data_IF_372481757783
#
_entry.id   IF_372481757783
#
_cell.length_a   1.000
_cell.length_b   1.000
_cell.length_c   1.000
_cell.angle_alpha   90.00
_cell.angle_beta   90.00
_cell.angle_gamma   90.00
#
_symmetry.space_group_name_H-M   'P 1'
#
loop_
_entity.id
_entity.type
_entity.pdbx_description
1 polymer ?
#
# COMPACT_ATOMS: atom_id res chain seq x y z
N UNK A 1 42.58 20.70 -38.59
CA UNK A 1 41.15 20.72 -37.87
C UNK A 1 41.83 20.27 -36.56
N UNK A 2 41.10 20.85 -35.75
CA UNK A 2 41.78 20.79 -34.33
C UNK A 2 40.43 19.71 -33.82
N UNK A 3 40.65 18.51 -33.08
CA UNK A 3 39.23 18.56 -32.15
C UNK A 3 38.96 19.05 -31.09
N UNK A 4 37.99 19.45 -31.02
CA UNK A 4 37.77 19.88 -29.64
C UNK A 4 37.38 19.26 -28.98
N UNK A 5 37.42 19.05 -27.55
CA UNK A 5 37.57 17.36 -26.79
C UNK A 5 35.97 17.66 -26.21
N UNK A 6 34.79 17.28 -26.61
CA UNK A 6 33.73 16.95 -26.30
C UNK A 6 33.40 16.55 -25.07
N UNK A 7 33.78 17.52 -23.74
CA UNK A 7 33.37 17.30 -22.22
C UNK A 7 32.08 17.29 -22.10
N UNK A 8 31.30 16.28 -21.66
CA UNK A 8 30.29 16.38 -21.40
C UNK A 8 29.78 16.94 -20.31
N UNK A 9 29.48 18.00 -20.78
CA UNK A 9 28.77 19.15 -19.31
C UNK A 9 27.95 19.07 -19.38
N UNK A 10 27.59 18.13 -17.61
CA UNK A 10 26.26 17.87 -17.29
C UNK A 10 25.96 18.92 -16.80
N UNK A 11 24.56 19.38 -17.04
CA UNK A 11 24.09 20.56 -16.12
C UNK A 11 23.48 20.60 -15.13
N UNK A 12 23.60 21.26 -14.05
CA UNK A 12 22.95 20.94 -12.42
C UNK A 12 21.75 20.42 -13.00
N UNK A 13 21.13 19.43 -12.08
CA UNK A 13 19.89 18.82 -12.53
C UNK A 13 20.12 17.37 -11.89
N UNK A 14 18.80 16.77 -11.48
CA UNK A 14 18.53 15.43 -11.21
C UNK A 14 18.61 14.65 -12.15
N UNK A 15 19.29 13.47 -12.17
CA UNK A 15 19.16 12.19 -13.54
C UNK A 15 18.97 11.38 -12.37
N UNK A 16 18.57 10.10 -13.54
CA UNK A 16 18.78 8.62 -13.23
C UNK A 16 20.23 8.37 -13.53
N UNK A 17 20.94 7.88 -12.22
CA UNK A 17 22.42 7.62 -12.16
C UNK A 17 22.46 6.15 -12.42
N UNK A 18 22.77 5.37 -12.97
CA UNK A 18 23.15 3.87 -12.74
C UNK A 18 24.75 4.04 -12.50
N UNK A 19 24.42 3.56 -11.36
CA UNK A 19 25.94 2.91 -10.60
C UNK A 19 26.32 1.33 -10.83
N UNK A 20 26.83 1.34 -11.52
CA UNK A 20 27.77 -0.19 -11.63
C UNK A 20 28.68 -0.69 -11.03
N UNK A 21 28.32 -1.34 -9.87
CA UNK A 21 29.57 -1.94 -9.15
C UNK A 21 30.15 -3.44 -9.77
N UNK A 22 31.17 -3.15 -9.72
CA UNK A 22 32.06 -4.61 -10.80
C UNK A 22 32.95 -5.59 -9.29
N UNK A 23 32.77 -6.28 -8.62
CA UNK A 23 33.13 -6.90 -7.48
C UNK A 23 34.22 -8.17 -8.24
N UNK A 24 35.28 -8.34 -7.56
CA UNK A 24 36.28 -9.34 -7.75
C UNK A 24 36.81 -9.13 -9.62
N UNK A 25 37.48 -8.55 -8.96
CA UNK A 25 39.03 -8.25 -10.36
C UNK A 25 40.16 -9.62 -10.37
N UNK A 26 39.70 -10.29 -10.78
CA UNK A 26 40.82 -11.88 -11.17
C UNK A 26 41.52 -11.31 -12.98
N UNK A 27 43.35 -10.75 -12.69
CA UNK A 27 44.00 -11.38 -13.20
C UNK A 27 44.60 -12.56 -13.24
N UNK A 28 44.84 -12.73 -14.94
CA UNK A 28 45.00 -13.74 -15.49
C UNK A 28 46.48 -13.48 -16.29
N UNK A 29 47.67 -14.16 -15.68
CA UNK A 29 49.15 -13.98 -15.79
C UNK A 29 49.63 -15.11 -16.32
N UNK A 30 49.94 -15.18 -17.98
CA UNK A 30 50.47 -16.25 -18.45
C UNK A 30 51.82 -16.26 -18.80
N UNK A 31 52.78 -16.91 -18.78
CA UNK A 31 53.88 -16.81 -19.31
C UNK A 31 54.20 -18.39 -20.24
N UNK A 32 54.79 -17.97 -20.87
CA UNK A 32 54.89 -19.36 -22.23
C UNK A 32 53.87 -19.48 -22.93
N UNK A 33 52.91 -18.65 -23.28
CA UNK A 33 51.73 -19.07 -24.09
C UNK A 33 51.77 -19.03 -25.39
N UNK A 34 51.84 -20.14 -26.04
CA UNK A 34 52.26 -20.37 -27.37
C UNK A 34 51.11 -20.73 -27.91
N UNK A 35 50.67 -19.94 -29.12
CA UNK A 35 49.56 -20.53 -29.84
C UNK A 35 50.20 -20.12 -31.22
N UNK A 36 49.51 -20.87 -32.44
CA UNK A 36 50.12 -21.27 -33.64
C UNK A 36 49.48 -19.58 -34.24
N UNK A 37 50.59 -18.44 -34.47
CA UNK A 37 50.01 -17.24 -35.03
C UNK A 37 49.31 -17.12 -36.08
N UNK A 38 49.19 -15.94 -36.75
CA UNK A 38 47.93 -15.69 -38.05
C UNK A 38 47.26 -14.36 -37.36
N UNK A 39 45.74 -14.68 -38.13
CA UNK A 39 44.86 -13.61 -38.27
C UNK A 39 43.51 -14.05 -37.34
N UNK A 40 44.52 -15.60 -36.78
CA UNK A 40 42.76 -16.34 -35.91
C UNK A 40 42.78 -15.60 -34.84
N UNK A 41 41.50 -15.64 -33.93
CA UNK A 41 41.46 -15.76 -32.44
C UNK A 41 42.25 -16.34 -31.25
N UNK A 42 42.71 -15.21 -30.86
CA UNK A 42 44.11 -16.13 -29.59
C UNK A 42 43.28 -16.24 -28.61
N UNK A 43 43.98 -15.84 -27.73
CA UNK A 43 43.48 -16.57 -25.91
C UNK A 43 42.05 -15.64 -25.92
N UNK A 44 41.19 -16.40 -25.15
CA UNK A 44 40.03 -15.47 -24.10
C UNK A 44 39.83 -16.47 -22.75
N UNK A 45 38.76 -15.59 -22.16
CA UNK A 45 38.71 -16.29 -20.72
C UNK A 45 36.97 -16.39 -20.46
N UNK A 46 36.25 -17.67 -20.25
CA UNK A 46 34.99 -18.05 -20.45
C UNK A 46 34.82 -17.86 -18.90
N UNK A 47 33.67 -17.73 -19.02
CA UNK A 47 32.92 -18.45 -17.59
C UNK A 47 32.82 -19.47 -17.10
N UNK A 48 32.94 -20.22 -16.64
CA UNK A 48 33.05 -21.44 -16.22
C UNK A 48 31.48 -22.22 -15.45
N UNK A 49 30.39 -22.78 -15.45
CA UNK A 49 29.68 -23.49 -15.15
C UNK A 49 29.87 -24.28 -13.98
N UNK A 50 29.66 -24.80 -13.07
CA UNK A 50 29.62 -26.08 -12.49
C UNK A 50 29.48 -27.73 -13.00
N UNK A 51 28.21 -27.39 -14.13
CA UNK A 51 28.13 -28.53 -15.00
C UNK A 51 29.10 -28.69 -16.13
N UNK A 52 30.19 -27.56 -16.15
CA UNK A 52 31.69 -27.85 -17.33
C UNK A 52 30.73 -27.07 -18.57
N UNK A 53 29.87 -26.60 -18.55
CA UNK A 53 28.92 -25.22 -19.44
C UNK A 53 29.43 -24.33 -19.41
N UNK A 54 29.91 -23.17 -20.46
CA UNK A 54 30.94 -22.09 -19.94
C UNK A 54 29.51 -21.07 -21.04
N UNK A 55 29.47 -19.81 -20.42
CA UNK A 55 29.07 -18.55 -20.76
C UNK A 55 30.15 -17.30 -21.12
N UNK A 56 29.59 -16.47 -21.93
CA UNK A 56 30.72 -15.47 -22.46
C UNK A 56 30.41 -14.34 -21.34
N UNK A 57 31.59 -13.65 -20.71
CA UNK A 57 31.94 -12.56 -20.10
C UNK A 57 32.65 -11.28 -20.85
N UNK A 58 32.94 -10.80 -20.27
CA UNK A 58 33.92 -9.99 -20.73
C UNK A 58 34.84 -9.51 -20.43
N UNK A 59 35.57 -9.18 -21.42
CA UNK A 59 37.37 -9.74 -21.28
C UNK A 59 37.85 -8.47 -21.41
N UNK A 60 39.10 -7.33 -20.29
CA UNK A 60 39.76 -6.50 -20.61
C UNK A 60 40.97 -6.71 -20.75
N UNK A 61 41.77 -6.04 -21.45
CA UNK A 61 43.19 -5.94 -21.87
C UNK A 61 43.70 -4.82 -21.56
N UNK A 62 45.02 -5.14 -20.39
CA UNK A 62 45.84 -4.31 -20.27
C UNK A 62 47.35 -3.68 -20.47
N UNK A 63 47.21 -4.38 -21.41
CA UNK A 63 49.03 -4.80 -22.26
C UNK A 63 49.23 -3.99 -23.00
N UNK A 64 49.26 -2.44 -22.77
CA UNK A 64 49.65 -1.15 -23.29
C UNK A 64 50.90 -1.23 -23.56
N UNK A 65 52.08 -2.01 -23.32
CA UNK A 65 53.53 -1.87 -22.64
C UNK A 65 54.29 -2.55 -23.42
N UNK A 66 54.24 -3.75 -24.35
CA UNK A 66 55.25 -4.39 -24.73
C UNK A 66 55.23 -4.82 -26.16
N UNK A 67 53.71 -4.99 -26.75
CA UNK A 67 53.77 -5.69 -28.16
C UNK A 67 53.04 -4.90 -29.35
N UNK A 68 53.36 -3.71 -29.39
CA UNK A 68 52.81 -3.21 -30.29
C UNK A 68 50.95 -3.08 -30.62
N UNK A 69 50.53 -4.29 -29.60
CA UNK A 69 49.08 -4.56 -30.33
C UNK A 69 48.07 -3.33 -29.65
N UNK A 70 46.62 -3.18 -29.87
CA UNK A 70 46.10 -2.31 -29.95
C UNK A 70 44.94 -3.07 -29.72
N UNK A 71 44.74 -2.88 -27.99
CA UNK A 71 43.42 -3.50 -27.48
C UNK A 71 43.13 -2.93 -26.12
N UNK A 72 43.12 -0.78 -26.11
CA UNK A 72 42.41 -0.03 -24.92
C UNK A 72 41.09 -0.54 -25.30
N UNK A 73 40.53 -1.56 -24.59
CA UNK A 73 38.91 -1.90 -24.31
C UNK A 73 38.60 -0.98 -23.03
N UNK A 74 38.26 0.17 -23.08
CA UNK A 74 38.05 0.56 -21.80
C UNK A 74 36.55 -0.18 -21.42
N UNK A 75 35.92 -0.40 -21.95
CA UNK A 75 34.36 -0.94 -21.76
C UNK A 75 34.51 -2.69 -21.46
N UNK A 76 35.85 -3.25 -22.06
CA UNK A 76 35.89 -5.04 -22.34
C UNK A 76 34.59 -5.40 -23.20
N UNK A 77 35.49 -6.55 -23.75
CA UNK A 77 34.47 -7.20 -24.96
C UNK A 77 34.11 -8.54 -24.83
N UNK A 78 32.58 -8.82 -25.67
CA UNK A 78 32.34 -10.66 -24.84
C UNK A 78 33.38 -11.54 -25.82
N UNK A 79 34.09 -12.11 -24.81
CA UNK A 79 34.84 -13.75 -25.35
C UNK A 79 34.80 -14.24 -26.06
N UNK A 80 33.24 -14.23 -26.28
CA UNK A 80 32.65 -14.76 -27.65
C UNK A 80 33.13 -13.68 -28.97
N UNK A 81 33.32 -12.71 -29.03
CA UNK A 81 34.18 -11.88 -30.10
C UNK A 81 35.21 -11.91 -31.00
N UNK A 82 35.79 -11.47 -31.81
CA UNK A 82 36.95 -10.98 -32.17
C UNK A 82 37.82 -10.13 -31.41
N UNK A 83 36.91 -9.07 -30.51
CA UNK A 83 37.70 -8.17 -29.72
C UNK A 83 37.79 -8.64 -27.82
N UNK A 84 37.04 -9.52 -27.96
CA UNK A 84 37.09 -10.58 -26.65
C UNK A 84 37.99 -11.37 -26.57
N UNK A 85 39.21 -11.52 -27.57
CA UNK A 85 40.18 -12.62 -27.64
C UNK A 85 41.61 -12.02 -27.99
N UNK A 86 42.39 -11.87 -27.51
CA UNK A 86 43.61 -11.43 -27.71
C UNK A 86 44.09 -11.35 -28.99
N UNK A 87 44.23 -10.66 -30.20
CA UNK A 87 44.94 -11.35 -31.20
C UNK A 87 46.40 -10.74 -31.07
N UNK A 88 47.36 -11.83 -31.30
CA UNK A 88 48.86 -11.44 -31.35
C UNK A 88 49.46 -10.93 -32.67
N UNK A 89 49.16 -10.09 -33.07
CA UNK A 89 49.07 -9.83 -34.32
C UNK A 89 49.55 -10.78 -35.67
N UNK A 90 50.03 -10.38 -36.63
CA UNK A 90 50.71 -11.10 -37.63
C UNK A 90 52.28 -11.80 -37.15
N UNK A 91 52.38 -12.78 -36.76
CA UNK A 91 53.92 -13.45 -36.58
C UNK A 91 54.97 -13.57 -37.52
N UNK A 92 55.58 -13.20 -37.93
CA UNK A 92 56.66 -13.32 -39.21
C UNK A 92 57.75 -14.57 -38.52
N UNK A 93 57.52 -15.29 -37.72
CA UNK A 93 58.41 -16.05 -37.29
C UNK A 93 58.07 -17.05 -36.11
N UNK A 94 58.46 -17.72 -35.58
CA UNK A 94 58.21 -19.42 -34.89
C UNK A 94 57.83 -18.88 -33.17
N UNK A 95 57.79 -18.16 -32.11
CA UNK A 95 57.79 -17.61 -31.01
C UNK A 95 57.79 -16.08 -30.41
N UNK A 96 56.82 -15.67 -29.57
CA UNK A 96 57.36 -14.78 -28.92
C UNK A 96 58.36 -14.61 -28.00
N UNK A 97 58.67 -15.47 -27.61
CA UNK A 97 60.12 -16.34 -26.72
C UNK A 97 58.99 -16.13 -24.84
N UNK A 98 59.92 -16.80 -24.50
CA UNK A 98 59.67 -16.91 -23.11
C UNK A 98 59.32 -16.19 -21.92
N UNK A 99 59.24 -14.91 -22.57
CA UNK A 99 59.36 -13.41 -21.80
C UNK A 99 58.48 -12.87 -21.85
N UNK A 100 57.24 -12.82 -22.43
CA UNK A 100 56.41 -12.15 -22.96
C UNK A 100 54.81 -12.29 -21.97
N UNK A 101 54.41 -11.43 -20.86
CA UNK A 101 53.58 -11.54 -20.20
C UNK A 101 52.31 -10.85 -20.95
N UNK A 102 51.00 -11.90 -20.63
CA UNK A 102 50.12 -11.23 -20.91
C UNK A 102 49.24 -10.89 -19.72
N UNK A 103 48.69 -9.95 -19.22
CA UNK A 103 47.59 -9.08 -18.86
C UNK A 103 45.83 -9.22 -19.18
N UNK A 104 45.34 -9.74 -18.33
CA UNK A 104 43.87 -9.59 -19.15
C UNK A 104 43.30 -10.20 -17.47
N UNK A 105 42.38 -9.16 -17.29
CA UNK A 105 41.14 -9.33 -16.28
C UNK A 105 40.04 -9.38 -16.72
N UNK A 106 39.19 -10.11 -15.50
CA UNK A 106 37.76 -10.44 -15.69
C UNK A 106 36.98 -9.98 -14.70
N UNK A 107 36.07 -9.15 -14.42
CA UNK A 107 34.71 -9.39 -13.49
C UNK A 107 34.02 -10.46 -13.01
N UNK A 108 34.35 -10.91 -11.56
CA UNK A 108 33.12 -12.11 -11.53
C UNK A 108 31.61 -11.70 -10.96
N UNK A 109 31.59 -10.61 -10.95
CA UNK A 109 29.99 -10.02 -10.33
C UNK A 109 29.84 -8.32 -10.75
N UNK A 110 29.12 -8.04 -11.51
CA UNK A 110 28.56 -6.55 -11.45
C UNK A 110 27.21 -6.71 -11.38
N UNK A 111 26.79 -5.67 -10.37
CA UNK A 111 25.75 -5.62 -10.11
C UNK A 111 25.41 -3.78 -9.84
N UNK A 112 24.34 -3.70 -11.10
CA UNK A 112 24.03 -2.28 -11.40
C UNK A 112 22.98 -2.18 -10.79
N UNK A 113 22.75 -0.72 -9.85
CA UNK A 113 21.33 -0.35 -9.15
C UNK A 113 21.68 1.60 -9.74
N UNK A 114 20.06 1.53 -10.33
CA UNK A 114 19.88 3.17 -10.67
C UNK A 114 19.12 3.37 -9.57
N UNK A 115 19.87 5.04 -9.45
CA UNK A 115 19.34 5.90 -8.69
C UNK A 115 19.19 7.01 -8.71
N UNK A 116 18.24 7.81 -8.07
CA UNK A 116 18.19 9.52 -8.06
C UNK A 116 19.51 9.88 -7.77
N UNK A 117 20.01 11.09 -8.61
CA UNK A 117 21.50 11.87 -8.38
C UNK A 117 21.47 12.72 -8.55
N UNK A 118 21.48 13.88 -7.82
CA UNK A 118 21.76 15.52 -8.25
C UNK A 118 23.19 15.61 -9.00
N UNK A 119 23.58 16.05 -9.80
CA UNK A 119 24.53 16.74 -10.31
C UNK A 119 24.71 18.48 -9.90
N UNK A 120 25.86 18.48 -8.55
CA UNK A 120 25.39 19.67 -7.58
C UNK A 120 27.18 20.45 -7.83
N UNK A 121 26.89 21.57 -7.97
CA UNK A 121 28.16 21.92 -7.93
C UNK A 121 29.18 22.41 -6.91
N UNK A 122 28.43 21.59 -5.76
CA UNK A 122 29.80 21.71 -4.10
C UNK A 122 29.51 20.63 -3.77
N UNK A 123 30.47 20.05 -2.81
CA UNK A 123 30.54 18.23 -1.74
C UNK A 123 29.26 19.00 -0.87
N UNK A 124 28.38 19.90 -1.24
CA UNK A 124 27.12 19.96 0.03
C UNK A 124 26.18 19.25 -0.13
N UNK A 125 25.64 18.54 0.81
CA UNK A 125 24.84 17.58 1.21
C UNK A 125 23.42 17.57 0.24
N UNK A 126 23.17 17.24 -0.70
CA UNK A 126 21.85 17.04 -1.22
C UNK A 126 20.57 17.46 0.03
N UNK A 127 19.89 18.52 0.03
CA UNK A 127 18.62 18.46 0.58
C UNK A 127 17.43 17.92 0.20
N UNK A 128 16.45 17.63 0.92
CA UNK A 128 14.84 17.48 -0.36
C UNK A 128 13.74 18.85 0.28
N UNK A 129 12.42 18.16 0.51
CA UNK A 129 11.86 19.00 0.19
C UNK A 129 10.53 17.85 1.21
N UNK A 130 10.53 18.14 2.94
CA UNK A 130 9.92 16.60 3.51
C UNK A 130 8.58 16.66 2.29
N UNK A 131 8.60 14.82 1.88
CA UNK A 131 7.08 14.85 1.78
C UNK A 131 6.15 14.60 3.19
N UNK A 132 5.05 14.87 2.20
CA UNK A 132 3.89 14.40 3.29
C UNK A 132 2.92 13.17 2.85
N UNK A 133 2.33 12.77 3.94
CA UNK A 133 1.47 11.39 3.46
C UNK A 133 0.15 11.57 4.05
N UNK A 134 -0.83 11.42 3.44
CA UNK A 134 -2.63 11.62 4.00
C UNK A 134 -2.96 10.36 3.58
N UNK A 135 -3.93 9.88 4.68
CA UNK A 135 -5.12 8.77 4.93
C UNK A 135 -6.37 9.43 5.22
N UNK A 136 -7.51 8.73 5.22
CA UNK A 136 -8.36 9.11 6.15
C UNK A 136 -8.27 8.48 7.76
N UNK A 137 -9.16 9.09 8.02
CA UNK A 137 -8.57 9.01 9.73
C UNK A 137 -9.49 7.73 9.73
N UNK A 138 -10.57 7.21 9.08
CA UNK A 138 -11.09 6.12 8.98
C UNK A 138 -11.47 5.75 7.79
N UNK A 139 -11.95 4.04 8.00
CA UNK A 139 -12.15 3.53 6.72
C UNK A 139 -13.42 2.82 7.18
N UNK A 140 -14.00 1.66 6.47
CA UNK A 140 -15.08 0.35 6.60
C UNK A 140 -14.42 -0.68 5.54
N UNK A 141 -14.95 -2.01 6.60
CA UNK A 141 -14.46 -3.10 5.93
C UNK A 141 -15.56 -3.08 4.40
N UNK A 142 -14.90 -3.75 2.98
CA UNK A 142 -15.36 -3.82 2.26
C UNK A 142 -14.96 -2.27 1.20
N UNK A 143 -14.84 -0.68 1.83
CA UNK A 143 -14.78 0.25 1.14
C UNK A 143 -13.63 0.45 0.31
N UNK A 144 -13.43 1.51 -0.50
CA UNK A 144 -12.24 2.02 -0.97
C UNK A 144 -12.26 3.79 -0.39
N UNK A 145 -10.92 4.13 -0.33
CA UNK A 145 -10.16 5.50 -0.07
C UNK A 145 -9.41 5.56 -0.70
N UNK A 146 -9.36 7.19 -0.78
CA UNK A 146 -8.32 7.66 -1.26
C UNK A 146 -6.31 7.49 -0.68
N UNK A 147 -5.36 7.46 -1.14
CA UNK A 147 -4.31 7.68 -0.29
C UNK A 147 -3.43 8.82 -1.19
N UNK A 148 -2.83 9.65 -0.46
CA UNK A 148 -2.35 10.88 -1.22
C UNK A 148 -1.04 11.29 -0.43
N UNK A 149 0.02 11.46 -1.64
CA UNK A 149 1.14 11.65 -0.53
C UNK A 149 1.57 13.04 -1.79
N UNK A 150 2.14 14.43 -1.13
CA UNK A 150 2.93 15.62 -1.36
C UNK A 150 4.21 15.29 -1.28
N UNK A 151 4.72 15.17 -2.44
CA UNK A 151 6.03 14.47 -2.38
C UNK A 151 6.78 15.45 -4.04
N UNK A 152 7.55 16.48 -3.61
CA UNK A 152 8.01 17.75 -4.81
C UNK A 152 9.00 17.37 -5.17
N UNK A 153 9.79 16.09 -4.81
CA UNK A 153 11.29 15.78 -5.00
C UNK A 153 11.04 14.13 -5.87
N UNK A 154 10.13 13.77 -6.02
CA UNK A 154 9.72 12.74 -7.04
C UNK A 154 8.81 13.95 -8.06
N UNK A 155 8.90 14.51 -8.30
CA UNK A 155 7.87 15.57 -9.32
C UNK A 155 8.93 16.44 -10.33
N UNK A 156 9.92 15.30 -10.93
CA UNK A 156 11.12 15.65 -11.67
C UNK A 156 11.01 16.26 -12.96
N UNK A 157 10.03 15.35 -14.14
CA UNK A 157 9.50 15.82 -15.31
C UNK A 157 8.41 16.88 -15.66
N UNK A 158 8.46 17.65 -15.76
CA UNK A 158 7.15 18.86 -15.77
C UNK A 158 6.29 18.61 -16.90
N UNK A 159 6.52 18.12 -18.17
CA UNK A 159 5.41 17.17 -18.99
C UNK A 159 5.23 16.11 -18.72
N UNK A 160 5.47 15.43 -17.81
CA UNK A 160 5.12 13.72 -17.59
C UNK A 160 4.10 13.44 -16.20
N UNK A 161 3.65 12.50 -16.50
CA UNK A 161 2.70 11.89 -15.15
C UNK A 161 3.79 10.62 -14.42
N UNK A 162 4.65 11.22 -13.17
CA UNK A 162 5.23 10.56 -12.59
C UNK A 162 4.32 9.57 -11.51
N UNK A 163 4.92 8.28 -10.95
CA UNK A 163 4.20 7.33 -9.82
C UNK A 163 5.54 7.05 -8.72
N UNK A 164 4.62 6.40 -7.43
CA UNK A 164 5.88 6.13 -6.40
C UNK A 164 5.44 5.32 -5.75
N UNK A 165 5.62 4.51 -5.05
CA UNK A 165 5.21 3.64 -4.07
C UNK A 165 4.88 4.04 -2.23
N UNK A 166 3.79 3.34 -1.67
CA UNK A 166 3.42 3.61 -0.87
C UNK A 166 3.20 1.79 -0.41
N UNK A 167 3.54 1.41 0.65
CA UNK A 167 3.20 0.21 1.39
C UNK A 167 1.99 0.16 2.58
N UNK A 168 0.99 -0.37 2.62
CA UNK A 168 0.11 -0.88 3.62
C UNK A 168 -0.21 -1.80 4.08
N UNK A 169 -0.18 -1.72 5.75
CA UNK A 169 -0.31 -2.64 6.21
C UNK A 169 -0.61 -3.25 7.24
N UNK A 170 -1.72 -4.21 7.69
CA UNK A 170 -3.11 -4.39 8.60
C UNK A 170 -1.96 -4.70 10.04
N UNK A 171 -2.09 -4.08 11.00
CA UNK A 171 -1.87 -4.14 11.93
C UNK A 171 -1.98 -5.35 12.97
N UNK A 172 -3.12 -5.95 12.48
CA UNK A 172 -3.94 -7.22 13.19
C UNK A 172 -3.29 -8.54 12.55
N UNK A 173 -3.47 -8.55 10.88
CA UNK A 173 -2.96 -9.62 10.27
C UNK A 173 -1.84 -9.76 9.78
N UNK A 174 -1.14 -8.88 9.66
CA UNK A 174 0.58 -8.62 9.26
C UNK A 174 0.42 -8.19 7.81
N UNK A 175 -0.51 -8.73 7.22
CA UNK A 175 -0.96 -8.38 5.42
C UNK A 175 -0.39 -7.31 4.62
N UNK A 176 0.37 -7.42 3.59
CA UNK A 176 0.73 -6.32 3.45
C UNK A 176 0.58 -5.84 1.50
N UNK A 177 0.16 -4.55 0.86
CA UNK A 177 0.12 -4.03 0.14
C UNK A 177 1.29 -3.30 -0.37
N UNK A 178 1.63 -3.44 -1.32
CA UNK A 178 2.80 -2.04 -1.83
C UNK A 178 2.02 -1.37 -3.44
N UNK A 179 1.71 -0.12 -2.63
CA UNK A 179 0.76 0.61 -3.83
C UNK A 179 1.60 0.96 -4.71
N UNK A 180 1.38 1.62 -6.19
CA UNK A 180 1.45 2.34 -6.94
C UNK A 180 0.47 3.57 -7.08
N UNK A 181 1.09 4.94 -6.49
CA UNK A 181 0.80 6.15 -6.64
C UNK A 181 0.94 6.50 -7.69
N UNK A 182 0.12 7.33 -8.63
CA UNK A 182 0.39 8.44 -9.68
C UNK A 182 0.10 9.95 -9.85
N UNK A 183 0.84 10.86 -10.27
CA UNK A 183 0.66 11.99 -10.09
C UNK A 183 -0.74 12.68 -10.41
N UNK A 184 -1.90 13.25 -9.74
CA UNK A 184 -2.83 14.06 -9.72
C UNK A 184 -2.73 14.84 -11.46
N UNK A 185 -1.72 15.03 -12.07
CA UNK A 185 -1.61 16.16 -12.85
C UNK A 185 -0.19 16.05 -13.30
N UNK A 186 0.40 16.26 -14.79
CA UNK A 186 1.63 16.96 -14.96
C UNK A 186 2.34 18.01 -13.62
N UNK A 187 3.35 17.76 -13.49
CA UNK A 187 4.00 18.49 -12.72
C UNK A 187 3.26 18.99 -11.45
N UNK A 188 2.13 18.07 -10.81
CA UNK A 188 1.32 18.25 -9.63
C UNK A 188 2.04 18.48 -8.11
N UNK A 189 3.16 17.02 -8.07
CA UNK A 189 4.20 16.87 -6.89
C UNK A 189 2.84 16.32 -5.78
N UNK A 190 1.49 16.09 -6.41
CA UNK A 190 0.42 15.39 -5.10
C UNK A 190 0.54 13.84 -6.66
N UNK A 191 0.99 12.80 -5.70
CA UNK A 191 0.66 11.46 -6.12
C UNK A 191 -1.03 10.49 -5.10
N UNK A 192 -1.73 10.35 -6.16
CA UNK A 192 -2.77 9.37 -5.34
C UNK A 192 -2.99 7.88 -5.79
N UNK A 193 -4.15 6.97 -5.32
CA UNK A 193 -3.84 6.12 -5.67
C UNK A 193 -5.52 5.79 -4.85
N UNK A 194 -6.89 5.21 -5.62
CA UNK A 194 -7.59 4.29 -4.85
C UNK A 194 -7.52 3.19 -4.26
N UNK A 195 -7.59 3.08 -3.16
CA UNK A 195 -7.35 1.37 -2.52
C UNK A 195 -8.24 0.99 -1.85
N UNK A 196 -8.87 -0.16 -2.02
CA UNK A 196 -9.84 -0.85 -1.58
C UNK A 196 -9.71 -2.15 -0.79
N UNK A 197 -10.20 -2.28 0.03
CA UNK A 197 -10.58 -3.50 1.24
C UNK A 197 -11.32 -4.26 1.08
N UNK A 198 -11.08 -5.46 1.76
CA UNK A 198 -11.85 -6.17 1.43
C UNK A 198 -12.60 -6.68 2.93
N UNK A 199 -14.07 -7.26 3.28
CA UNK A 199 -14.23 -7.63 4.45
C UNK A 199 -14.20 -9.16 4.74
N UNK A 200 -13.22 -9.50 5.09
CA UNK A 200 -12.40 -11.06 5.50
C UNK A 200 -11.57 -10.81 6.44
N UNK A 201 -11.82 -11.91 7.15
CA UNK A 201 -11.16 -12.09 8.61
C UNK A 201 -9.90 -13.02 8.24
N UNK A 202 -8.87 -12.58 8.93
CA UNK A 202 -7.00 -12.93 8.44
C UNK A 202 -6.59 -12.35 7.48
N UNK A 203 -5.37 -12.50 7.37
CA UNK A 203 -4.64 -12.31 6.41
C UNK A 203 -4.73 -12.53 4.98
N UNK A 204 -5.20 -11.83 3.78
CA UNK A 204 -4.84 -12.54 2.03
C UNK A 204 -3.38 -12.51 2.09
N UNK A 205 -2.94 -12.31 0.62
CA UNK A 205 -2.41 -12.62 -0.26
C UNK A 205 -1.37 -11.46 -0.41
N UNK A 206 0.05 -11.20 0.41
CA UNK A 206 0.63 -9.87 0.13
C UNK A 206 1.24 -9.11 -1.10
N UNK A 207 0.86 -8.16 -1.39
CA UNK A 207 0.58 -7.39 -2.86
C UNK A 207 -0.07 -8.20 -4.16
N UNK A 208 -1.18 -9.04 -3.88
CA UNK A 208 -2.16 -9.11 -4.80
C UNK A 208 -3.20 -7.80 -5.38
N UNK A 209 -3.13 -6.74 -4.37
CA UNK A 209 -3.83 -5.48 -4.83
C UNK A 209 -5.48 -5.43 -3.93
N UNK A 210 -5.48 -6.35 -2.96
CA UNK A 210 -6.99 -6.87 -2.26
C UNK A 210 -6.21 -6.82 -1.18
N UNK A 211 -6.92 -5.80 0.15
CA UNK A 211 -6.28 -5.38 1.40
C UNK A 211 -7.73 -6.29 2.18
N UNK A 212 -7.62 -7.56 3.00
CA UNK A 212 -8.33 -7.98 3.58
C UNK A 212 -8.05 -7.23 5.24
N UNK A 213 -9.85 -6.50 5.98
CA UNK A 213 -9.54 -6.23 7.18
C UNK A 213 -11.23 -6.65 7.74
N UNK A 214 -11.24 -6.39 9.16
CA UNK A 214 -12.43 -6.41 10.00
C UNK A 214 -12.54 -5.03 10.15
N UNK A 215 -13.16 -4.76 11.22
CA UNK A 215 -13.85 -4.07 12.11
C UNK A 215 -13.07 -3.90 13.24
N UNK A 216 -12.28 -2.92 13.62
CA UNK A 216 -11.37 -3.08 14.79
C UNK A 216 -10.15 -2.95 14.26
N UNK A 217 -9.83 -3.35 13.05
CA UNK A 217 -8.15 -3.16 12.49
C UNK A 217 -7.65 -1.97 12.32
N UNK A 218 -6.25 -1.81 12.33
CA UNK A 218 -5.74 -0.53 12.04
C UNK A 218 -4.77 -0.67 10.49
N UNK A 219 -4.86 0.10 9.68
CA UNK A 219 -3.71 0.00 8.33
C UNK A 219 -2.84 1.08 8.60
N UNK A 220 -1.56 0.48 8.84
CA UNK A 220 -0.62 1.82 8.70
C UNK A 220 0.01 1.95 7.59
N UNK A 221 -0.47 3.21 6.74
CA UNK A 221 0.28 3.56 5.70
C UNK A 221 2.30 4.25 5.47
N UNK A 222 2.70 3.60 4.86
CA UNK A 222 4.22 4.00 4.99
C UNK A 222 5.02 4.38 3.84
N UNK A 223 4.91 5.68 3.18
CA UNK A 223 5.35 5.82 2.63
C UNK A 223 7.15 6.32 2.88
N UNK A 224 8.25 6.03 2.00
CA UNK A 224 9.49 6.68 2.22
C UNK A 224 9.78 7.72 1.09
N UNK A 225 9.99 8.98 2.23
CA UNK A 225 10.83 9.97 1.54
C UNK A 225 12.06 9.99 1.63
N UNK A 226 12.90 9.52 0.62
CA UNK A 226 14.55 9.19 -0.10
C UNK A 226 15.11 10.30 0.50
N UNK A 227 14.95 11.60 0.70
CA UNK A 227 15.66 13.09 0.97
C UNK A 227 14.66 13.96 1.55
N UNK A 228 14.45 14.09 3.19
CA UNK A 228 14.04 15.34 3.82
C UNK A 228 14.69 16.49 3.43
N UNK A 229 14.45 17.18 4.29
CA UNK A 229 14.76 18.80 4.31
C UNK A 229 16.21 18.96 4.50
N UNK A 230 17.39 18.06 5.43
CA UNK A 230 18.28 17.74 6.01
C UNK A 230 18.58 16.58 5.10
N UNK A 231 18.43 15.73 3.99
CA UNK A 231 18.85 15.32 3.24
C UNK A 231 18.82 13.63 3.67
N UNK A 232 18.37 13.44 4.57
CA UNK A 232 17.91 11.95 5.12
C UNK A 232 16.97 11.31 4.35
N UNK A 233 16.73 10.11 4.57
CA UNK A 233 16.00 9.29 4.11
C UNK A 233 14.66 8.44 5.05
N UNK A 234 13.58 9.08 5.45
CA UNK A 234 12.52 9.24 6.32
C UNK A 234 11.57 7.82 6.01
N UNK A 235 11.37 7.18 6.73
CA UNK A 235 9.74 6.67 6.55
C UNK A 235 8.52 7.61 7.20
N UNK A 236 7.57 8.06 6.46
CA UNK A 236 6.38 8.98 6.46
C UNK A 236 5.16 7.69 7.11
N UNK A 237 4.59 8.04 8.05
CA UNK A 237 3.37 6.71 8.59
C UNK A 237 2.51 7.35 8.52
N UNK A 238 1.08 7.19 8.60
CA UNK A 238 -0.29 7.48 9.24
C UNK A 238 -0.80 6.28 9.00
N UNK A 239 -1.87 6.24 9.86
CA UNK A 239 -3.47 5.13 10.41
C UNK A 239 -4.05 5.78 9.88
N UNK A 240 -4.73 3.94 9.33
CA UNK A 240 -6.46 4.34 9.04
C UNK A 240 -7.20 3.24 10.06
N UNK A 241 -8.03 3.80 10.82
CA UNK A 241 -8.75 2.85 11.71
C UNK A 241 -10.09 2.18 11.06
N UNK A 242 -10.05 1.30 11.24
CA UNK A 242 -11.56 -0.11 10.20
C UNK A 242 -12.31 0.54 10.91
N UNK A 243 -13.79 0.57 10.62
CA UNK A 243 -15.03 0.82 11.76
C UNK A 243 -15.51 0.53 10.97
N UNK A 244 -16.57 -0.69 12.12
CA UNK A 244 -17.67 -1.51 11.73
C UNK A 244 -18.93 -0.44 11.22
N UNK A 245 -19.41 -0.48 10.03
CA UNK A 245 -20.80 -0.18 9.34
C UNK A 245 -22.16 -0.58 9.87
N UNK A 246 -22.76 0.45 10.43
CA UNK A 246 -24.62 -0.12 10.70
C UNK A 246 -24.85 -1.34 9.52
N UNK A 247 -25.17 -2.45 10.28
CA UNK A 247 -26.06 -3.00 9.07
C UNK A 247 -27.37 -3.23 9.93
N UNK A 248 -28.79 -2.80 9.00
CA UNK A 248 -29.73 -3.14 9.85
C UNK A 248 -31.05 -4.18 9.71
N UNK A 249 -30.05 -5.59 8.70
CA UNK A 249 -30.25 -6.77 8.52
C UNK A 249 -29.63 -7.32 10.00
N UNK A 250 -28.84 -7.41 10.61
CA UNK A 250 -27.81 -7.60 11.94
C UNK A 250 -28.40 -6.87 13.44
N UNK A 251 -28.51 -5.54 13.21
CA UNK A 251 -29.08 -4.80 14.04
C UNK A 251 -30.31 -5.14 14.94
N UNK A 252 -30.55 -4.71 16.54
CA UNK A 252 -31.21 -5.19 17.18
C UNK A 252 -32.30 -4.36 17.72
N UNK A 253 -33.32 -4.44 17.94
CA UNK A 253 -34.44 -3.14 18.81
C UNK A 253 -34.87 -3.90 19.94
N UNK A 254 -34.64 -3.37 20.75
CA UNK A 254 -35.84 -4.07 22.50
C UNK A 254 -36.26 -3.28 22.89
N UNK A 255 -37.22 -3.88 23.64
CA UNK A 255 -38.05 -2.63 24.87
C UNK A 255 -38.17 -3.42 25.79
N UNK A 256 -37.99 -2.11 27.17
CA UNK A 256 -38.18 -2.20 28.38
C UNK A 256 -38.69 -1.23 29.19
N UNK A 257 -39.91 -1.49 30.14
CA UNK A 257 -40.85 -3.00 30.33
C UNK A 257 -41.35 -3.62 28.45
N UNK A 258 -41.82 -4.29 28.50
CA UNK A 258 -42.63 -5.05 27.33
C UNK A 258 -43.96 -5.04 27.66
N UNK A 259 -44.78 -4.36 28.56
CA UNK A 259 -46.09 -4.33 29.03
C UNK A 259 -46.40 -2.89 29.40
N UNK A 260 -46.87 -1.86 29.21
CA UNK A 260 -47.45 -0.76 30.08
C UNK A 260 -48.78 -0.65 30.14
N UNK A 261 -49.42 0.00 31.36
CA UNK A 261 -50.69 0.33 31.40
C UNK A 261 -51.33 1.35 30.14
N UNK A 262 -52.32 1.33 29.23
CA UNK A 262 -52.97 1.85 29.10
C UNK A 262 -53.62 3.43 29.41
N UNK A 263 -53.20 4.02 30.32
CA UNK A 263 -53.59 5.19 31.14
C UNK A 263 -52.73 6.65 30.32
N UNK A 264 -52.41 6.23 29.24
CA UNK A 264 -51.75 7.92 28.24
C UNK A 264 -50.34 8.43 28.93
N UNK A 265 -49.98 7.37 29.72
CA UNK A 265 -48.82 8.20 30.46
C UNK A 265 -47.66 6.99 30.66
N UNK A 266 -48.02 5.82 31.07
CA UNK A 266 -47.05 4.75 31.29
C UNK A 266 -45.59 4.58 30.12
N UNK A 267 -45.39 4.47 30.42
CA UNK A 267 -43.37 4.55 29.26
C UNK A 267 -42.59 3.40 29.49
N UNK A 268 -42.19 2.94 28.28
CA UNK A 268 -41.20 1.74 27.90
C UNK A 268 -40.25 2.34 27.21
N UNK A 269 -39.01 2.09 27.43
CA UNK A 269 -37.78 2.61 27.02
C UNK A 269 -37.37 1.38 25.69
N UNK A 270 -37.48 2.03 24.24
CA UNK A 270 -37.42 1.31 23.02
C UNK A 270 -35.45 1.61 23.35
N UNK A 271 -34.47 0.88 22.67
CA UNK A 271 -33.67 0.43 22.60
C UNK A 271 -32.72 -0.18 21.39
N UNK A 272 -31.91 0.69 20.77
CA UNK A 272 -31.73 -0.28 19.53
C UNK A 272 -30.13 -0.34 19.96
N UNK A 273 -29.40 -2.08 19.17
CA UNK A 273 -28.28 -1.98 19.62
C UNK A 273 -27.87 -1.97 17.55
N UNK A 274 -26.97 -0.82 17.35
CA UNK A 274 -26.27 -1.44 16.02
C UNK A 274 -24.77 -2.40 16.25
N UNK A 275 -25.29 -3.44 14.84
CA UNK A 275 -24.23 -4.16 14.53
C UNK A 275 -23.68 -4.11 12.98
N UNK A 276 -22.45 -4.17 13.22
CA UNK A 276 -21.79 -4.53 11.79
C UNK A 276 -22.56 -6.03 10.94
N UNK A 277 -22.32 -6.27 9.45
CA UNK A 277 -22.51 -7.47 8.85
C UNK A 277 -22.40 -8.77 9.18
N UNK A 278 -21.18 -8.22 10.18
CA UNK A 278 -20.32 -9.84 10.81
C UNK A 278 -21.22 -9.53 11.89
N UNK A 279 -22.52 -9.09 12.84
CA UNK A 279 -22.96 -9.18 14.09
C UNK A 279 -22.28 -8.75 14.87
N UNK A 280 -21.26 -7.88 14.95
CA UNK A 280 -20.55 -7.77 15.86
C UNK A 280 -20.90 -5.95 16.38
N UNK A 281 -21.22 -5.70 17.60
CA UNK A 281 -21.58 -4.75 18.07
C UNK A 281 -21.06 -2.79 18.06
N UNK A 282 -21.27 -2.35 17.25
CA UNK A 282 -20.80 -1.07 17.31
C UNK A 282 -20.33 -0.89 18.59
N UNK A 283 -19.37 0.37 18.62
CA UNK A 283 -19.15 0.77 20.00
C UNK A 283 -19.11 1.95 19.98
N UNK A 284 -19.45 2.92 18.39
CA UNK A 284 -19.20 4.16 18.21
C UNK A 284 -21.05 4.76 17.71
N UNK A 285 -21.09 5.88 18.42
CA UNK A 285 -22.45 6.07 17.92
C UNK A 285 -22.38 6.57 16.40
N UNK A 286 -22.90 8.20 15.89
CA UNK A 286 -22.68 8.41 14.48
C UNK A 286 -24.04 8.16 13.70
N UNK A 287 -24.83 7.60 13.77
CA UNK A 287 -25.29 6.65 12.54
C UNK A 287 -26.71 7.45 12.98
N UNK A 288 -27.70 8.13 11.47
CA UNK A 288 -28.92 8.41 11.70
C UNK A 288 -29.92 7.34 12.19
N UNK A 289 -30.42 7.33 12.92
CA UNK A 289 -31.49 5.83 13.59
C UNK A 289 -33.08 6.52 13.76
N UNK A 290 -33.76 5.78 12.93
CA UNK A 290 -35.07 6.10 12.48
C UNK A 290 -35.97 5.40 13.52
N UNK A 291 -37.05 5.51 14.16
CA UNK A 291 -37.98 4.63 14.85
C UNK A 291 -39.44 4.91 14.70
N UNK A 292 -40.47 3.99 14.44
CA UNK A 292 -41.65 3.89 14.12
C UNK A 292 -42.19 2.90 15.35
N UNK A 293 -43.89 3.38 15.17
CA UNK A 293 -44.14 3.00 16.25
C UNK A 293 -45.71 2.74 15.48
N UNK A 294 -46.61 1.34 15.68
CA UNK A 294 -47.91 1.66 15.31
C UNK A 294 -49.17 1.82 16.25
N UNK A 295 -48.62 2.55 17.44
CA UNK A 295 -49.96 2.63 18.60
C UNK A 295 -48.93 3.77 19.52
N UNK A 296 -49.67 4.71 20.42
CA UNK A 296 -49.06 5.54 21.34
C UNK A 296 -48.37 6.57 21.03
N UNK A 297 -46.84 7.10 21.49
CA UNK A 297 -46.25 8.39 20.86
C UNK A 297 -44.93 8.09 21.18
N UNK A 298 -43.83 8.15 20.23
CA UNK A 298 -42.38 7.94 20.50
C UNK A 298 -42.07 9.08 20.61
N UNK A 299 -41.11 9.22 21.51
CA UNK A 299 -40.19 10.17 21.94
C UNK A 299 -38.83 10.22 20.63
N UNK A 300 -38.01 11.47 20.39
CA UNK A 300 -36.93 11.43 19.88
C UNK A 300 -35.48 10.29 20.20
N UNK A 301 -34.97 9.65 19.19
CA UNK A 301 -33.94 8.78 19.40
C UNK A 301 -32.95 9.88 19.73
N UNK A 302 -32.18 9.34 20.76
CA UNK A 302 -30.81 9.83 21.20
C UNK A 302 -29.84 8.60 21.28
N UNK A 303 -28.89 8.90 20.33
CA UNK A 303 -27.49 8.55 20.41
C UNK A 303 -26.46 8.48 21.70
N UNK A 304 -26.27 7.29 22.16
CA UNK A 304 -25.72 6.95 23.38
C UNK A 304 -24.40 7.19 23.12
N UNK A 305 -23.37 7.46 22.07
CA UNK A 305 -22.19 7.02 22.01
C UNK A 305 -21.62 6.09 22.03
N UNK A 306 -22.45 4.72 22.09
CA UNK A 306 -21.58 3.79 22.03
C UNK A 306 -22.28 2.70 20.97
N UNK A 307 -22.23 2.98 20.01
CA UNK A 307 -23.61 2.00 19.07
C UNK A 307 -25.03 1.64 19.66
N UNK A 308 -25.14 2.05 20.70
CA UNK A 308 -26.76 2.40 20.91
C UNK A 308 -27.39 3.30 21.03
N UNK A 309 -28.64 3.20 20.62
CA UNK A 309 -30.18 4.40 20.35
C UNK A 309 -31.20 4.48 21.11
N UNK A 310 -31.55 5.15 22.12
CA UNK A 310 -32.85 5.33 23.14
C UNK A 310 -33.44 5.73 22.61
N UNK A 311 -35.28 5.49 22.79
CA UNK A 311 -36.14 6.35 22.74
C UNK A 311 -37.26 5.98 23.73
N UNK A 312 -38.37 7.11 23.97
CA UNK A 312 -38.98 6.88 25.04
C UNK A 312 -40.44 6.61 24.19
N UNK A 313 -41.04 5.19 24.30
CA UNK A 313 -42.56 5.08 24.12
C UNK A 313 -43.91 5.29 25.23
N UNK A 314 -44.64 5.94 24.82
CA UNK A 314 -45.47 6.76 25.95
C UNK A 314 -46.65 5.81 25.37
N UNK A 315 -47.38 5.48 26.61
CA UNK A 315 -48.83 4.24 26.13
C UNK A 315 -49.51 5.16 25.65
N UNK A 316 -50.83 4.90 24.83
CA UNK A 316 -51.94 5.53 24.44
C UNK A 316 -52.85 5.10 25.43
N UNK A 317 -54.38 5.23 25.37
CA UNK A 317 -55.44 5.26 26.43
C UNK A 317 -56.41 3.94 25.82
N UNK A 318 -55.68 3.15 24.48
CA UNK A 318 -56.65 1.90 24.67
C UNK A 318 -55.51 0.69 24.38
N UNK A 319 -56.54 -0.98 24.87
CA UNK A 319 -55.12 -1.67 25.08
C UNK A 319 -54.96 -2.15 23.39
N UNK A 320 -53.49 -2.28 23.44
CA UNK A 320 -53.02 -2.73 22.01
C UNK A 320 -51.46 -3.41 21.83
N UNK A 321 -50.92 -4.11 21.26
CA UNK A 321 -50.47 -4.91 21.21
C UNK A 321 -49.23 -3.94 19.84
N UNK A 322 -48.38 -3.27 20.52
CA UNK A 322 -47.45 -1.75 19.44
C UNK A 322 -46.43 -2.43 19.06
N UNK A 323 -46.27 -2.39 17.53
CA UNK A 323 -44.90 -3.06 16.82
C UNK A 323 -43.52 -1.80 16.68
N UNK A 324 -42.54 -1.80 17.46
CA UNK A 324 -41.44 -1.01 16.93
C UNK A 324 -40.75 -1.27 15.44
N UNK A 325 -40.52 -0.41 14.71
CA UNK A 325 -39.46 -0.87 13.57
C UNK A 325 -38.31 0.40 13.38
N UNK A 326 -37.99 0.39 12.62
CA UNK A 326 -36.28 1.14 12.38
C UNK A 326 -35.80 1.00 11.17
N UNK A 327 -35.20 2.10 10.81
CA UNK A 327 -34.09 2.39 10.24
C UNK A 327 -33.11 2.49 10.65
N UNK A 328 -31.92 2.57 9.99
CA UNK A 328 -30.53 2.46 10.01
C UNK A 328 -30.11 3.58 8.93
N UNK A 329 -29.12 4.65 8.50
CA UNK A 329 -28.87 5.45 7.24
C UNK A 329 -29.81 4.93 6.38
N UNK A 330 -30.67 5.02 6.39
CA UNK A 330 -32.31 4.69 5.87
C UNK A 330 -32.65 3.53 4.80
N UNK A 331 -31.30 2.59 5.45
CA UNK A 331 -31.87 0.99 5.50
C UNK A 331 -32.43 0.59 6.32
N UNK A 332 -33.67 -0.39 6.64
CA UNK A 332 -34.45 -1.15 7.19
C UNK A 332 -33.80 -1.92 8.36
N UNK A 333 -34.13 -1.65 9.82
CA UNK A 333 -33.40 -2.89 10.96
C UNK A 333 -34.47 -3.66 10.60
N UNK A 334 -34.43 -5.42 10.46
CA UNK A 334 -35.28 -5.97 10.01
C UNK A 334 -35.64 -6.92 11.09
N UNK A 335 -34.99 -6.32 12.26
CA UNK A 335 -35.55 -6.86 13.50
C UNK A 335 -36.72 -6.20 14.25
N UNK A 336 -37.64 -6.28 14.98
CA UNK A 336 -38.52 -5.43 15.81
C UNK A 336 -39.08 -6.08 16.89
N UNK A 337 -39.64 -4.93 18.21
CA UNK A 337 -39.71 -4.88 19.24
C UNK A 337 -41.40 -4.81 19.17
N UNK A 338 -41.83 -5.56 20.28
CA UNK A 338 -43.02 -5.66 20.45
C UNK A 338 -43.40 -4.72 22.36
N UNK A 339 -44.58 -3.80 22.66
CA UNK A 339 -44.69 -3.21 23.99
C UNK A 339 -46.24 -3.42 24.07
N UNK A 340 -46.70 -4.87 24.87
CA UNK A 340 -48.06 -4.38 25.19
C UNK A 340 -49.08 -3.48 26.33
N UNK A 341 -49.76 -2.95 25.32
CA UNK A 341 -50.63 -1.75 26.12
C UNK A 341 -51.69 -2.10 27.10
N UNK A 342 -51.67 -2.68 28.17
CA UNK A 342 -52.97 -3.31 28.92
C UNK A 342 -53.80 -2.54 29.71
N UNK A 343 -54.70 -3.38 30.24
CA UNK A 343 -56.02 -2.46 31.00
C UNK A 343 -55.04 -2.00 31.96
N UNK A 344 -55.53 -0.86 32.57
CA UNK A 344 -55.24 -0.54 34.12
C UNK A 344 -56.24 -1.37 35.07
N UNK A 345 -55.55 -1.15 36.90
CA UNK A 345 -56.54 -2.02 37.61
C UNK A 345 -58.08 -1.56 37.50
N UNK A 346 -58.95 -2.68 37.70
CA UNK A 346 -60.39 -1.98 37.79
C UNK A 346 -60.57 -1.27 38.48
N UNK A 347 -61.39 -0.22 38.72
CA UNK A 347 -62.20 1.15 39.51
C UNK A 347 -63.63 0.63 40.03
N UNK A 348 -63.96 0.65 40.94
CA UNK A 348 -64.94 0.27 41.59
C UNK A 348 -66.13 1.39 40.99
N UNK A 349 -65.79 2.75 41.15
CA UNK A 349 -66.66 3.26 40.78
C UNK A 349 -66.67 4.24 39.28
N UNK A 350 -66.18 3.29 38.29
CA UNK A 350 -66.78 3.21 37.21
C UNK A 350 -67.15 1.90 37.03
N UNK A 351 -67.55 0.98 37.70
CA UNK A 351 -67.77 -0.70 36.74
C UNK A 351 -69.07 -0.74 37.21
N UNK A 352 -69.72 -0.93 36.10
CA UNK A 352 -71.51 -0.96 36.35
C UNK A 352 -72.09 -3.08 36.54
N UNK A 353 -72.95 -3.19 37.33
CA UNK A 353 -73.54 -4.11 37.49
C UNK A 353 -75.33 -3.92 36.60
N UNK A 354 -75.39 -4.59 35.62
CA UNK A 354 -77.10 -4.58 35.74
C UNK A 354 -77.79 -6.32 35.55
N UNK A 355 -78.61 -5.81 35.36
CA UNK A 355 -79.52 -7.36 35.48
C UNK A 355 -80.72 -7.25 34.24
N UNK A 356 -81.23 -8.18 33.65
CA UNK A 356 -82.45 -8.48 32.71
C UNK A 356 -82.72 -9.68 32.66
N UNK A 357 -84.43 -10.01 32.44
CA UNK A 357 -85.14 -9.02 32.94
C UNK A 357 -85.21 -8.09 34.27
N UNK A 358 -85.27 -7.22 34.27
CA UNK A 358 -85.42 -6.49 35.64
C UNK A 358 -86.89 -6.94 36.29
N UNK A 359 -86.82 -7.28 37.12
CA UNK A 359 -87.95 -8.28 38.00
C UNK A 359 -89.55 -7.82 37.43
#
# INVERSE_FOLDING_TARGET
MALIPMALFLVMDKYRANLQARLGEYHFIANDAETSGGTADGLTVFLANSDGSVVDTRVYWDDATYLSGSSILPDGELASTSAGKHTWGNFTSDSIGNNAYIDTYVYGLASSYTALTAIVSDDVLQTGIDGTLSTPQSSSPGSSFTISVTEPDNNILPASIETLSVVVVNGTTAEQEQLTLTETGVNTGIFEVSFATTDIAGAGTNNDGDMNVQSGDTLTSTYQDQLDSTGASVDVTTDTEIVGVAAGGSSLISSSPTSIVADGSSTSTITVQLKDVSGTNLVSGGDTVVLSESAGSLGIVTDNGNGTYSATLTSGTSTATVTITGTVNGGAITDTASVDFVAGAAVVGTSQITASPTS
#
